data_IF_722348995850
#
_entry.id   IF_722348995850
#
_cell.length_a   1.000
_cell.length_b   1.000
_cell.length_c   1.000
_cell.angle_alpha   90.00
_cell.angle_beta   90.00
_cell.angle_gamma   90.00
#
_symmetry.space_group_name_H-M   'P 1'
#
loop_
_entity.id
_entity.type
_entity.pdbx_description
1 polymer ?
#
# COMPACT_ATOMS: atom_id res chain seq x y z
N UNK A 1 9.86 -5.07 2.17
CA UNK A 1 8.64 -5.26 2.55
C UNK A 1 9.10 -4.53 4.34
N UNK A 2 7.63 -3.91 4.89
CA UNK A 2 7.95 -2.40 5.62
C UNK A 2 7.88 -1.47 5.27
N UNK A 3 7.61 -1.10 4.02
CA UNK A 3 7.28 0.05 3.61
C UNK A 3 5.76 0.74 4.12
N UNK A 4 5.63 2.10 4.65
CA UNK A 4 5.07 2.77 5.00
C UNK A 4 4.36 4.12 3.98
N UNK A 5 2.66 3.86 4.14
CA UNK A 5 2.26 4.43 2.87
C UNK A 5 0.74 5.21 3.98
N UNK A 6 0.73 6.38 3.38
CA UNK A 6 -0.42 7.34 4.00
C UNK A 6 -1.52 7.36 2.19
N UNK A 7 -2.39 7.31 2.34
CA UNK A 7 -3.26 7.78 1.38
C UNK A 7 -3.50 9.23 1.41
N UNK A 8 -3.34 9.99 0.07
CA UNK A 8 -3.52 11.51 0.21
C UNK A 8 -4.84 12.14 0.99
N UNK A 9 -5.93 11.61 0.26
CA UNK A 9 -6.96 11.84 0.38
C UNK A 9 -7.87 11.47 2.05
N UNK A 10 -6.83 10.46 2.76
CA UNK A 10 -6.52 10.33 4.08
C UNK A 10 -5.78 9.97 4.95
N UNK A 11 -4.71 10.84 4.84
CA UNK A 11 -3.26 11.27 5.49
C UNK A 11 -3.21 10.73 7.01
N UNK A 12 -4.83 10.45 7.68
CA UNK A 12 -4.32 9.66 9.03
C UNK A 12 -4.26 8.51 8.83
N UNK A 13 -4.93 7.86 8.15
CA UNK A 13 -4.77 6.18 7.50
C UNK A 13 -3.60 5.99 7.17
N UNK A 14 -2.18 5.21 7.88
CA UNK A 14 -1.20 4.62 8.04
C UNK A 14 -1.01 3.01 7.24
N UNK A 15 -0.84 2.51 6.40
CA UNK A 15 -0.87 1.44 5.41
C UNK A 15 0.45 0.84 5.05
N UNK A 16 0.82 -0.51 5.62
CA UNK A 16 2.32 -0.85 5.42
C UNK A 16 2.25 -2.11 4.87
N UNK A 17 3.07 -2.23 3.74
CA UNK A 17 2.96 -3.62 2.43
C UNK A 17 3.69 -4.84 3.57
N UNK A 18 2.91 -5.53 3.68
CA UNK A 18 2.96 -6.71 4.27
C UNK A 18 3.82 -8.32 3.25
N UNK A 19 3.27 -7.58 1.74
CA UNK A 19 3.72 -8.60 0.91
C UNK A 19 3.46 -8.10 -0.54
N UNK A 20 4.70 -8.80 -1.36
CA UNK A 20 4.45 -8.31 -2.87
C UNK A 20 4.38 -9.37 -3.42
N UNK A 21 3.35 -9.74 -4.58
CA UNK A 21 3.24 -10.63 -5.67
C UNK A 21 3.26 -10.13 -7.18
N UNK A 22 3.14 -10.91 -8.03
CA UNK A 22 2.83 -11.01 -9.19
C UNK A 22 1.06 -10.86 -9.31
N UNK A 23 0.58 -10.38 -10.15
CA UNK A 23 -0.92 -10.84 -10.20
C UNK A 23 -0.97 -11.74 -11.76
N UNK A 24 -2.72 -12.54 -11.68
CA UNK A 24 -2.58 -13.24 -12.63
C UNK A 24 -2.46 -12.13 -14.36
N UNK A 25 -3.15 -11.14 -14.03
CA UNK A 25 -2.51 -10.20 -15.15
C UNK A 25 -1.32 -9.82 -15.51
N UNK A 26 -0.18 -10.37 -14.80
CA UNK A 26 1.37 -10.25 -14.72
C UNK A 26 1.64 -8.92 -14.50
N UNK A 27 0.71 -8.10 -13.50
CA UNK A 27 0.85 -6.74 -13.07
C UNK A 27 1.43 -7.01 -11.42
N UNK A 28 2.80 -6.09 -11.19
CA UNK A 28 3.17 -6.48 -9.49
C UNK A 28 2.41 -5.30 -8.93
N UNK A 29 1.58 -6.41 -7.64
CA UNK A 29 0.47 -5.88 -6.64
C UNK A 29 1.77 -6.06 -5.25
N UNK A 30 1.37 -5.09 -4.10
CA UNK A 30 1.70 -4.74 -2.64
C UNK A 30 0.36 -5.10 -1.92
N UNK A 31 0.22 -6.14 -0.92
CA UNK A 31 -0.56 -6.22 -0.04
C UNK A 31 -0.32 -5.11 0.91
N UNK A 32 -1.45 -4.54 1.05
CA UNK A 32 -1.25 -3.63 2.67
C UNK A 32 -2.11 -3.80 3.58
N UNK A 33 -1.59 -3.47 5.08
CA UNK A 33 -2.36 -3.35 6.08
C UNK A 33 -2.16 -2.53 7.10
N UNK A 34 -3.78 -2.05 7.34
CA UNK A 34 -3.72 -0.88 8.05
C UNK A 34 -3.19 -0.98 9.19
N UNK A 35 -2.06 0.19 9.84
CA UNK A 35 -0.99 -0.23 10.95
C UNK A 35 -1.95 -0.21 12.30
N UNK A 36 -3.15 0.20 12.58
CA UNK A 36 -3.37 0.81 13.67
C UNK A 36 -5.26 -0.44 14.00
N UNK A 37 -4.91 -0.76 12.09
CA UNK A 37 -6.36 -2.28 12.39
C UNK A 37 -5.75 -3.36 11.77
N UNK A 38 -5.31 -4.30 11.87
CA UNK A 38 -4.53 -4.80 10.95
C UNK A 38 -5.49 -6.12 10.05
N UNK A 39 -6.74 -5.88 11.05
CA UNK A 39 -8.14 -6.39 9.70
C UNK A 39 -8.27 -5.63 8.50
N UNK A 40 -7.59 -4.68 8.50
CA UNK A 40 -8.09 -3.83 7.20
C UNK A 40 -7.22 -4.36 6.37
N UNK A 41 -7.23 -4.79 5.40
CA UNK A 41 -6.60 -5.41 4.09
C UNK A 41 -6.58 -4.70 2.91
N UNK A 42 -5.54 -4.77 2.16
CA UNK A 42 -6.22 -4.32 0.75
C UNK A 42 -4.88 -4.65 0.07
N UNK A 43 -4.92 -4.66 -1.32
CA UNK A 43 -4.50 -4.66 -2.62
C UNK A 43 -4.37 -3.95 -3.47
N UNK A 44 -2.98 -2.80 -3.67
CA UNK A 44 -2.83 -2.11 -4.73
C UNK A 44 -1.83 -2.10 -5.39
N UNK A 45 -1.81 -2.26 -7.13
CA UNK A 45 -0.69 -2.12 -8.22
C UNK A 45 0.97 -1.16 -7.41
N UNK A 46 1.98 -1.74 -7.65
CA UNK A 46 3.06 -1.24 -7.16
C UNK A 46 3.16 0.38 -7.81
N UNK A 47 2.82 0.41 -9.11
CA UNK A 47 2.50 1.50 -9.66
C UNK A 47 2.26 2.50 -9.45
N UNK A 48 1.27 2.49 -8.67
CA UNK A 48 0.50 3.42 -7.75
C UNK A 48 1.14 3.96 -6.61
N UNK A 49 1.89 2.68 -5.64
CA UNK A 49 2.82 3.56 -4.70
C UNK A 49 3.75 4.13 -4.95
N UNK A 50 4.79 3.66 -6.24
CA UNK A 50 5.69 4.24 -6.46
C UNK A 50 5.45 5.97 -7.32
N UNK A 51 4.16 6.01 -7.60
CA UNK A 51 4.10 6.98 -8.39
C UNK A 51 3.69 8.23 -7.39
N UNK A 52 3.88 8.40 -6.64
CA UNK A 52 3.28 9.21 -5.33
C UNK A 52 2.17 9.65 -5.34
N UNK A 53 1.11 9.69 -6.73
CA UNK A 53 -0.14 10.56 -6.62
C UNK A 53 -1.47 10.22 -6.04
N UNK A 54 -1.35 8.44 -5.42
CA UNK A 54 -2.60 8.48 -4.07
C UNK A 54 -2.08 7.74 -2.98
N UNK A 55 -0.36 7.57 -2.98
CA UNK A 55 -0.07 7.22 -1.92
C UNK A 55 1.06 8.02 -1.56
N UNK A 56 1.41 8.45 -0.46
CA UNK A 56 2.74 9.25 -0.13
C UNK A 56 3.10 8.33 1.01
N UNK A 57 4.64 8.03 0.91
CA UNK A 57 5.46 7.29 1.32
C UNK A 57 5.53 7.82 3.25
N UNK A 58 5.50 7.24 4.14
CA UNK A 58 5.47 8.10 5.68
C UNK A 58 7.16 7.40 5.89
N UNK A 59 7.62 8.59 6.59
CA UNK A 59 8.50 8.25 7.35
C UNK A 59 8.43 7.61 8.34
#
# INVERSE_FOLDING_TARGET
MGERYRKIDAALIVWEVTQTFRGPDGVPYALLVNVNDRSQRKTVAQDALRRGIQYKRSN
#
